data_IF_817145457856
#
_entry.id   IF_817145457856
#
_cell.length_a   1.000
_cell.length_b   1.000
_cell.length_c   1.000
_cell.angle_alpha   90.00
_cell.angle_beta   90.00
_cell.angle_gamma   90.00
#
_symmetry.space_group_name_H-M   'P 1'
#
loop_
_entity.id
_entity.type
_entity.pdbx_description
1 polymer ?
#
# COMPACT_ATOMS: atom_id res chain seq x y z
N UNK A 1 -52.24 -46.43 45.49
CA UNK A 1 -51.52 -46.45 46.27
C UNK A 1 -49.88 -46.45 44.92
N UNK A 2 -48.93 -45.27 44.58
CA UNK A 2 -48.14 -45.43 43.76
C UNK A 2 -46.83 -44.71 44.61
N UNK A 3 -45.94 -45.67 44.92
CA UNK A 3 -44.42 -44.88 45.26
C UNK A 3 -44.20 -44.82 44.51
N UNK A 4 -43.37 -42.87 44.77
CA UNK A 4 -42.54 -42.16 43.78
C UNK A 4 -41.38 -42.55 44.59
N UNK A 5 -40.30 -42.92 44.03
CA UNK A 5 -38.70 -43.09 44.47
C UNK A 5 -38.06 -42.13 43.71
N UNK A 6 -37.10 -41.37 44.53
CA UNK A 6 -37.03 -40.21 44.20
C UNK A 6 -35.01 -40.70 43.75
N UNK A 7 -34.59 -40.33 42.91
CA UNK A 7 -33.22 -40.98 43.09
C UNK A 7 -32.29 -39.54 43.19
N UNK A 8 -31.76 -39.25 43.68
CA UNK A 8 -30.81 -37.86 43.82
C UNK A 8 -29.13 -38.69 43.46
N UNK A 9 -28.94 -37.84 42.61
CA UNK A 9 -27.62 -37.82 41.45
C UNK A 9 -27.08 -37.07 41.86
N UNK A 10 -26.06 -37.38 43.12
CA UNK A 10 -25.09 -36.43 43.21
C UNK A 10 -24.13 -36.13 42.32
N UNK A 11 -23.53 -34.80 41.63
CA UNK A 11 -22.94 -34.14 41.05
C UNK A 11 -21.71 -33.92 41.42
N UNK A 12 -20.57 -34.52 41.47
CA UNK A 12 -19.48 -34.50 41.93
C UNK A 12 -18.24 -33.43 40.92
N UNK A 13 -18.18 -32.57 41.66
CA UNK A 13 -17.90 -31.37 41.03
C UNK A 13 -16.04 -31.75 41.19
N UNK A 14 -15.51 -31.79 39.78
CA UNK A 14 -14.11 -32.22 40.20
C UNK A 14 -13.45 -30.39 39.71
N UNK A 15 -12.73 -30.02 40.69
CA UNK A 15 -12.44 -28.59 40.71
C UNK A 15 -10.67 -29.00 40.06
N UNK A 16 -10.61 -28.92 38.85
CA UNK A 16 -9.53 -29.01 37.49
C UNK A 16 -8.93 -27.44 38.06
N UNK A 17 -8.04 -27.43 38.97
CA UNK A 17 -7.03 -26.29 39.07
C UNK A 17 -6.23 -26.52 37.95
N UNK A 18 -6.12 -25.93 36.42
CA UNK A 18 -5.36 -26.08 35.66
C UNK A 18 -4.65 -24.80 35.68
N UNK A 19 -3.51 -24.89 36.01
CA UNK A 19 -2.22 -23.90 35.73
C UNK A 19 -2.12 -23.53 34.67
N UNK A 20 -2.68 -22.08 34.05
CA UNK A 20 -2.48 -21.67 32.68
C UNK A 20 -1.24 -21.72 32.59
N UNK A 21 -0.31 -21.58 31.38
CA UNK A 21 1.16 -21.52 31.62
C UNK A 21 1.04 -20.18 31.40
N UNK A 22 2.17 -18.94 31.99
CA UNK A 22 1.81 -17.72 31.57
C UNK A 22 2.54 -17.50 30.68
N UNK A 23 1.45 -17.46 29.73
CA UNK A 23 2.34 -16.16 28.31
C UNK A 23 2.92 -15.65 28.66
N UNK A 24 3.95 -15.81 28.44
CA UNK A 24 5.78 -15.10 28.29
C UNK A 24 5.22 -13.56 27.04
N UNK A 25 4.85 -12.94 27.46
CA UNK A 25 4.36 -11.57 27.08
C UNK A 25 5.64 -11.75 26.03
N UNK A 26 5.66 -11.89 24.91
CA UNK A 26 6.77 -11.83 23.60
C UNK A 26 7.44 -9.93 23.62
N UNK A 27 8.09 -9.60 23.78
CA UNK A 27 8.69 -8.27 24.04
C UNK A 27 8.56 -7.97 22.60
N UNK A 28 7.74 -6.50 22.48
CA UNK A 28 7.66 -6.09 21.25
C UNK A 28 8.75 -5.73 19.76
N UNK A 29 8.81 -6.41 18.42
CA UNK A 29 10.06 -6.31 17.83
C UNK A 29 10.84 -5.04 17.60
N UNK A 30 12.01 -5.49 18.13
CA UNK A 30 12.81 -4.22 18.15
C UNK A 30 13.08 -3.17 16.72
N UNK A 31 13.53 -2.17 17.01
CA UNK A 31 13.52 -1.16 15.72
C UNK A 31 14.87 -1.24 15.41
N UNK A 32 15.40 -1.78 14.33
CA UNK A 32 16.93 -1.32 13.76
C UNK A 32 16.96 0.06 13.02
N UNK A 33 15.96 0.53 12.43
CA UNK A 33 15.94 1.21 11.37
C UNK A 33 14.70 2.26 11.34
N UNK A 34 14.62 3.59 10.83
CA UNK A 34 13.32 4.63 9.88
C UNK A 34 13.22 5.85 9.52
N UNK A 35 12.69 5.66 8.46
CA UNK A 35 12.46 6.31 7.36
C UNK A 35 11.15 7.25 7.87
N UNK A 36 10.55 8.36 8.24
CA UNK A 36 9.91 9.18 8.29
C UNK A 36 9.69 10.61 7.12
N UNK A 37 8.32 10.61 6.28
CA UNK A 37 8.32 11.52 5.53
C UNK A 37 7.27 12.03 5.85
N UNK A 38 7.03 13.84 6.31
CA UNK A 38 5.77 14.74 6.36
C UNK A 38 6.07 15.63 5.92
N UNK A 39 4.66 15.96 5.58
CA UNK A 39 4.77 16.83 4.50
C UNK A 39 4.46 18.52 5.25
N UNK A 40 6.00 19.45 4.95
CA UNK A 40 5.45 20.80 5.13
C UNK A 40 5.09 21.66 4.34
N UNK A 41 4.28 22.05 4.51
CA UNK A 41 3.74 23.48 3.44
C UNK A 41 4.10 24.44 3.39
N UNK A 42 4.99 24.75 3.95
CA UNK A 42 6.34 25.68 4.07
C UNK A 42 7.73 25.68 2.57
N UNK A 43 8.00 24.21 2.26
CA UNK A 43 8.34 23.32 1.78
C UNK A 43 7.67 23.30 0.36
N UNK A 44 9.05 22.90 -0.72
CA UNK A 44 8.24 22.44 -1.60
C UNK A 44 8.46 21.05 -1.71
N UNK A 45 7.10 19.97 -2.81
CA UNK A 45 7.32 18.34 -2.21
C UNK A 45 8.64 17.87 -3.05
N UNK A 46 9.04 17.86 -4.05
CA UNK A 46 9.92 17.30 -4.51
C UNK A 46 11.77 17.45 -3.70
N UNK A 47 12.11 18.25 -2.89
CA UNK A 47 13.45 18.66 -1.81
C UNK A 47 13.02 17.86 -0.92
N UNK A 48 11.87 18.19 -0.45
CA UNK A 48 11.47 17.25 0.80
C UNK A 48 11.20 15.69 0.80
N UNK A 49 11.23 15.05 -0.25
CA UNK A 49 10.44 13.60 -0.65
C UNK A 49 12.23 13.15 -1.10
N UNK A 50 12.91 13.96 -1.83
CA UNK A 50 14.56 13.75 -1.81
C UNK A 50 15.36 13.57 -0.61
N UNK A 51 15.12 14.52 0.13
CA UNK A 51 15.75 14.58 1.32
C UNK A 51 15.38 13.30 2.06
N UNK A 52 14.36 13.24 2.48
CA UNK A 52 14.15 11.62 3.08
C UNK A 52 14.41 10.52 2.40
N UNK A 53 13.49 10.42 0.90
CA UNK A 53 14.02 8.96 0.34
C UNK A 53 14.95 8.67 -0.72
N UNK A 54 15.72 9.75 -1.00
CA UNK A 54 17.01 9.76 -1.51
C UNK A 54 16.91 10.19 -3.25
N UNK A 55 18.25 10.74 -4.10
CA UNK A 55 17.73 11.25 -5.15
C UNK A 55 17.15 11.09 -6.23
N UNK A 56 16.54 9.96 -6.23
CA UNK A 56 15.87 9.41 -7.43
C UNK A 56 14.92 8.41 -7.01
N UNK A 57 14.11 9.24 -5.80
CA UNK A 57 12.70 8.86 -5.41
C UNK A 57 11.29 9.13 -6.30
N UNK A 58 12.11 9.95 -6.99
CA UNK A 58 10.44 11.08 -7.62
C UNK A 58 10.70 10.34 -8.99
N UNK A 59 8.75 9.97 -9.78
CA UNK A 59 8.40 9.70 -10.94
C UNK A 59 7.17 9.98 -11.62
N UNK A 60 7.53 11.71 -11.76
CA UNK A 60 6.39 12.74 -11.70
C UNK A 60 6.62 12.63 -13.12
N UNK A 61 5.46 13.26 -13.57
CA UNK A 61 5.44 14.35 -15.38
C UNK A 61 6.47 15.79 -15.34
N UNK A 62 6.95 16.08 -14.06
CA UNK A 62 7.83 17.05 -14.63
C UNK A 62 9.16 16.69 -14.75
N UNK A 63 9.61 15.72 -14.27
CA UNK A 63 10.92 14.91 -14.29
C UNK A 63 11.39 14.46 -15.86
N UNK A 64 10.07 14.65 -16.73
CA UNK A 64 9.95 13.85 -18.18
C UNK A 64 10.26 15.35 -18.91
N UNK A 65 11.02 15.07 -20.18
CA UNK A 65 10.69 16.03 -21.07
C UNK A 65 9.62 16.03 -22.24
N UNK A 66 8.82 16.73 -22.79
CA UNK A 66 7.99 16.92 -23.29
C UNK A 66 6.43 16.79 -22.22
N UNK A 67 6.49 17.09 -21.12
CA UNK A 67 5.21 16.98 -20.49
C UNK A 67 5.17 18.73 -19.89
N UNK A 68 3.93 18.79 -19.50
CA UNK A 68 3.38 20.11 -19.64
C UNK A 68 3.77 20.87 -18.22
N UNK A 69 5.20 21.21 -18.01
CA UNK A 69 5.95 21.75 -16.99
C UNK A 69 5.32 23.06 -16.19
N UNK A 70 4.37 23.53 -17.01
CA UNK A 70 3.52 24.40 -16.75
C UNK A 70 2.80 24.08 -15.45
N UNK A 71 2.85 23.09 -15.16
CA UNK A 71 1.61 22.19 -13.94
C UNK A 71 2.11 21.73 -12.95
N UNK A 72 2.08 21.84 -11.65
CA UNK A 72 2.34 20.80 -10.77
C UNK A 72 2.03 19.73 -10.01
N UNK A 73 2.14 18.54 -10.70
CA UNK A 73 1.57 17.29 -10.61
C UNK A 73 1.99 16.46 -9.12
N UNK A 74 2.94 16.81 -8.51
CA UNK A 74 3.62 16.77 -6.99
C UNK A 74 3.79 17.53 -6.11
N UNK A 75 2.62 18.41 -5.22
CA UNK A 75 2.62 19.43 -4.44
C UNK A 75 2.52 19.28 -3.32
N UNK A 76 2.39 19.86 -2.13
CA UNK A 76 2.62 19.75 -0.82
C UNK A 76 1.41 20.76 -0.80
N UNK A 77 0.29 20.92 0.29
CA UNK A 77 -0.90 21.45 0.11
C UNK A 77 -1.46 21.46 1.72
N UNK A 78 -1.85 22.76 2.56
CA UNK A 78 -2.26 22.30 3.69
C UNK A 78 -3.66 21.41 4.06
N UNK A 79 -3.93 20.74 4.69
CA UNK A 79 -5.08 19.78 5.18
C UNK A 79 -5.70 20.25 6.40
N UNK A 80 -6.82 19.72 6.70
CA UNK A 80 -7.23 20.08 8.26
C UNK A 80 -7.23 19.04 9.09
N UNK A 81 -7.06 17.38 8.76
CA UNK A 81 -7.04 16.21 9.25
C UNK A 81 -5.36 15.83 9.34
N UNK A 82 -4.69 16.45 8.60
CA UNK A 82 -2.87 15.79 8.42
C UNK A 82 -2.17 17.16 8.62
N UNK A 83 -2.52 18.33 8.46
CA UNK A 83 -1.69 19.67 8.85
C UNK A 83 -1.83 19.75 7.60
N UNK A 84 -0.61 18.80 6.99
CA UNK A 84 -0.25 18.95 5.30
C UNK A 84 -0.33 17.91 4.69
N UNK A 85 -0.49 17.48 3.29
CA UNK A 85 -0.12 16.67 2.88
C UNK A 85 0.47 16.54 1.44
N UNK A 86 1.32 15.51 0.72
CA UNK A 86 1.29 15.63 -0.77
C UNK A 86 0.52 15.50 -1.42
N UNK A 87 0.24 16.08 -2.32
CA UNK A 87 -0.55 15.91 -3.31
C UNK A 87 -0.02 15.74 -4.93
N UNK A 88 -0.54 14.56 -5.37
CA UNK A 88 -0.57 13.73 -6.92
C UNK A 88 -1.32 13.86 -7.71
N UNK A 89 -1.06 14.34 -8.74
CA UNK A 89 -2.34 14.92 -9.76
C UNK A 89 -1.96 14.09 -11.04
N UNK A 90 -2.74 14.05 -11.80
CA UNK A 90 -2.54 13.05 -13.09
C UNK A 90 -3.56 13.43 -14.39
N UNK A 91 -3.29 14.23 -15.32
CA UNK A 91 -3.84 14.39 -16.30
C UNK A 91 -4.39 13.45 -17.13
N UNK A 92 -5.60 13.39 -17.30
CA UNK A 92 -6.16 12.01 -18.85
C UNK A 92 -5.22 11.77 -19.81
N UNK A 93 -5.17 13.05 -20.82
CA UNK A 93 -5.07 12.92 -21.88
C UNK A 93 -3.20 14.02 -22.20
N UNK A 94 -2.72 14.41 -21.45
CA UNK A 94 -1.35 15.02 -21.27
C UNK A 94 -0.47 14.15 -21.12
N UNK A 95 -0.58 13.50 -19.69
CA UNK A 95 0.38 12.54 -18.74
C UNK A 95 1.02 11.25 -19.64
N UNK A 96 2.09 10.92 -19.50
CA UNK A 96 2.28 9.41 -19.74
C UNK A 96 3.53 8.73 -18.81
N UNK A 97 3.79 7.62 -18.94
CA UNK A 97 4.78 7.13 -18.35
C UNK A 97 6.39 7.54 -17.88
N UNK A 98 6.77 7.14 -17.56
CA UNK A 98 8.35 7.98 -17.68
C UNK A 98 9.44 8.47 -18.68
N UNK A 99 8.98 7.06 -19.48
CA UNK A 99 10.08 6.73 -20.63
C UNK A 99 9.48 7.62 -21.53
N UNK A 100 10.41 8.38 -22.24
CA UNK A 100 10.33 8.91 -23.65
C UNK A 100 10.62 8.28 -24.74
N UNK A 101 11.27 6.97 -24.25
CA UNK A 101 11.36 6.10 -25.33
C UNK A 101 10.16 5.17 -25.68
N UNK A 102 9.46 5.05 -24.78
CA UNK A 102 8.11 4.17 -25.29
C UNK A 102 7.51 5.22 -26.21
N UNK A 103 7.55 4.35 -27.37
CA UNK A 103 6.25 5.18 -28.24
C UNK A 103 4.81 5.48 -27.38
N UNK A 104 3.98 6.26 -27.92
CA UNK A 104 3.12 6.91 -27.45
C UNK A 104 1.80 5.41 -26.94
N UNK A 105 1.87 4.82 -26.96
CA UNK A 105 1.15 3.48 -27.07
C UNK A 105 1.07 2.36 -25.75
N UNK A 106 2.00 2.82 -24.77
CA UNK A 106 2.19 2.52 -23.60
C UNK A 106 1.11 3.37 -22.88
N UNK A 107 -0.41 3.05 -23.10
CA UNK A 107 -1.19 3.44 -22.50
C UNK A 107 -1.37 3.18 -20.85
N UNK A 108 -0.58 4.70 -20.27
CA UNK A 108 -0.07 4.51 -18.98
C UNK A 108 0.21 5.70 -18.42
N UNK A 109 -0.10 5.83 -16.99
CA UNK A 109 0.27 7.46 -16.73
C UNK A 109 0.88 6.90 -15.39
N UNK A 110 1.57 7.96 -15.01
CA UNK A 110 2.89 8.14 -13.40
C UNK A 110 2.69 9.06 -12.76
N UNK A 111 2.46 9.40 -11.88
CA UNK A 111 2.67 10.41 -10.85
C UNK A 111 3.12 9.34 -8.94
N UNK A 112 4.26 8.95 -9.28
CA UNK A 112 4.70 8.45 -8.35
C UNK A 112 6.02 8.86 -7.17
N UNK A 113 6.30 8.99 -5.49
CA UNK A 113 7.58 8.69 -5.19
C UNK A 113 7.80 7.09 -5.05
N UNK A 114 9.28 6.76 -4.46
CA UNK A 114 9.66 5.26 -4.17
C UNK A 114 10.72 5.24 -3.42
N UNK A 115 11.32 4.49 -2.53
CA UNK A 115 12.85 3.77 -2.42
C UNK A 115 13.36 3.28 -3.46
N UNK A 116 14.71 3.69 -4.13
CA UNK A 116 15.28 3.32 -5.02
C UNK A 116 17.19 3.30 -4.60
N UNK A 117 17.76 3.22 -5.53
CA UNK A 117 19.45 2.73 -4.76
C UNK A 117 19.69 3.87 -4.33
N UNK A 118 19.72 4.98 -4.76
CA UNK A 118 20.27 6.10 -3.81
C UNK A 118 19.38 6.31 -2.28
N UNK A 119 18.38 5.64 -2.04
CA UNK A 119 17.42 5.22 -0.95
C UNK A 119 18.38 4.75 0.45
N UNK A 120 18.42 5.01 1.61
CA UNK A 120 18.81 4.07 3.06
C UNK A 120 18.27 3.06 2.62
N UNK A 121 19.17 2.10 3.68
CA UNK A 121 18.93 0.60 3.83
C UNK A 121 17.36 0.17 4.19
N UNK A 122 17.02 1.30 4.93
CA UNK A 122 15.97 1.32 5.61
C UNK A 122 14.40 1.12 4.39
N UNK A 123 14.97 1.77 3.25
CA UNK A 123 13.81 1.87 1.99
C UNK A 123 14.08 0.81 1.36
N UNK A 124 15.03 -0.46 1.23
CA UNK A 124 15.31 -1.28 0.82
C UNK A 124 15.41 -2.78 1.42
N UNK A 125 14.44 -3.88 1.30
CA UNK A 125 14.21 -5.07 2.08
C UNK A 125 14.75 -6.11 0.87
N UNK A 126 16.12 -6.49 2.15
CA UNK A 126 16.78 -7.73 1.70
C UNK A 126 16.01 -8.98 2.09
N UNK A 127 16.59 -10.01 1.34
CA UNK A 127 15.94 -11.40 1.81
C UNK A 127 16.19 -11.39 3.60
N UNK A 128 15.15 -12.06 3.72
CA UNK A 128 15.03 -12.36 5.73
C UNK A 128 14.46 -11.27 6.15
N UNK A 129 14.32 -9.78 5.51
CA UNK A 129 14.57 -8.70 6.67
C UNK A 129 13.02 -8.57 6.92
N UNK A 130 12.46 -8.05 7.78
CA UNK A 130 11.03 -7.70 8.30
C UNK A 130 10.73 -6.17 7.71
N UNK A 131 10.10 -5.62 7.58
CA UNK A 131 9.79 -4.15 6.92
C UNK A 131 8.24 -3.82 7.26
N UNK A 132 8.33 -2.94 7.58
CA UNK A 132 6.47 -1.82 7.81
C UNK A 132 6.91 -0.96 7.33
N UNK A 133 5.44 -0.74 6.48
CA UNK A 133 5.23 0.71 5.70
C UNK A 133 4.12 0.97 5.98
N UNK A 134 4.27 2.19 6.39
CA UNK A 134 2.96 2.93 7.03
C UNK A 134 2.67 4.22 6.51
N UNK A 135 1.45 4.50 6.28
CA UNK A 135 1.12 5.82 5.18
C UNK A 135 -0.82 6.18 5.39
N UNK A 136 -0.84 7.54 5.22
CA UNK A 136 -2.07 7.72 5.17
C UNK A 136 -2.52 8.29 3.59
N UNK A 137 -3.62 7.97 3.38
CA UNK A 137 -4.21 8.17 1.63
C UNK A 137 -5.58 8.50 1.37
N UNK A 138 -5.97 9.60 0.92
CA UNK A 138 -6.83 10.27 0.25
C UNK A 138 -6.69 10.26 -0.83
N UNK A 139 -8.14 9.84 -1.11
CA UNK A 139 -8.57 9.57 -2.92
C UNK A 139 -9.79 10.65 -3.12
N UNK A 140 -9.26 11.17 -4.40
CA UNK A 140 -10.08 12.53 -3.90
C UNK A 140 -11.35 11.23 -4.39
N UNK A 141 -13.07 12.52 -4.16
CA UNK A 141 -14.43 12.51 -4.45
C UNK A 141 -14.66 11.79 -5.93
N UNK A 142 -14.00 12.61 -6.69
CA UNK A 142 -14.03 12.71 -8.18
C UNK A 142 -13.35 12.04 -8.79
N UNK A 143 -12.49 10.74 -8.08
CA UNK A 143 -11.45 10.01 -8.48
C UNK A 143 -12.11 9.21 -9.63
N UNK A 144 -11.52 8.86 -10.80
CA UNK A 144 -12.09 7.64 -11.48
C UNK A 144 -11.54 6.40 -11.73
N UNK A 145 -11.99 5.50 -11.86
CA UNK A 145 -11.08 3.91 -11.97
C UNK A 145 -11.94 2.96 -13.28
N UNK A 146 -11.31 2.23 -13.95
CA UNK A 146 -11.73 1.72 -14.55
C UNK A 146 -11.75 0.27 -14.31
N UNK A 147 -11.96 -0.93 -15.25
CA UNK A 147 -11.53 -2.01 -15.38
C UNK A 147 -10.29 -2.78 -15.36
N UNK A 148 -9.26 -1.62 -15.59
CA UNK A 148 -7.79 -2.09 -15.58
C UNK A 148 -7.01 -1.26 -14.56
N UNK A 149 -5.84 -1.67 -14.12
CA UNK A 149 -5.48 -1.14 -13.08
C UNK A 149 -5.33 0.73 -12.97
N UNK A 150 -4.89 0.93 -11.47
CA UNK A 150 -4.85 1.80 -11.23
C UNK A 150 -4.43 1.68 -9.63
N UNK A 151 -2.82 1.86 -9.29
CA UNK A 151 -2.14 1.52 -8.26
C UNK A 151 -1.53 2.71 -7.45
N UNK A 152 -2.01 2.60 -6.37
CA UNK A 152 -1.61 4.36 -5.14
C UNK A 152 -0.37 3.35 -4.77
N UNK A 153 -0.06 2.89 -3.79
CA UNK A 153 0.60 1.83 -3.50
C UNK A 153 1.46 0.25 -4.32
N UNK A 154 2.62 -0.09 -4.09
CA UNK A 154 3.53 -0.85 -4.69
C UNK A 154 4.39 -1.48 -3.55
N UNK A 155 4.90 -2.38 -3.69
CA UNK A 155 5.82 -3.59 -3.30
C UNK A 155 6.51 -3.58 -3.98
N UNK A 156 7.72 -3.09 -4.72
CA UNK A 156 8.16 -3.29 -6.18
C UNK A 156 9.79 -3.86 -5.96
N UNK A 157 9.66 -5.14 -6.57
CA UNK A 157 11.11 -5.58 -6.63
C UNK A 157 12.13 -4.83 -7.94
N UNK A 158 13.11 -4.54 -7.40
CA UNK A 158 14.98 -4.52 -8.46
C UNK A 158 15.51 -5.34 -8.61
N UNK A 159 15.76 -5.52 -9.59
CA UNK A 159 16.91 -6.44 -10.12
C UNK A 159 16.16 -7.59 -11.87
N UNK A 160 16.65 -8.61 -11.69
CA UNK A 160 16.63 -9.54 -13.00
C UNK A 160 15.11 -9.04 -13.39
N UNK A 161 14.83 -10.14 -14.71
CA UNK A 161 13.53 -10.43 -15.01
C UNK A 161 12.71 -10.62 -14.05
N UNK A 162 12.79 -11.23 -13.36
CA UNK A 162 11.48 -11.22 -12.53
C UNK A 162 10.63 -10.33 -11.30
N UNK A 163 11.47 -9.21 -11.55
CA UNK A 163 11.36 -7.59 -10.92
C UNK A 163 10.11 -7.01 -11.93
N UNK A 164 9.89 -7.58 -13.33
CA UNK A 164 8.56 -6.78 -14.40
C UNK A 164 7.74 -6.77 -13.06
N UNK A 165 6.84 -7.69 -12.54
CA UNK A 165 5.62 -7.59 -11.98
C UNK A 165 5.76 -7.28 -10.17
N UNK A 166 4.84 -6.25 -9.83
CA UNK A 166 5.08 -5.56 -8.30
C UNK A 166 4.75 -6.76 -7.82
N UNK A 167 5.54 -7.01 -6.45
CA UNK A 167 4.82 -8.36 -5.53
C UNK A 167 3.53 -7.81 -4.76
N UNK A 168 3.29 -6.85 -4.97
CA UNK A 168 1.66 -6.62 -4.27
C UNK A 168 1.76 -5.23 -4.81
N UNK A 169 0.29 -4.68 -4.90
CA UNK A 169 -0.23 -3.74 -4.90
C UNK A 169 -1.74 -2.80 -4.32
N UNK A 170 -1.84 -1.91 -3.78
CA UNK A 170 -3.41 -1.00 -3.87
C UNK A 170 -3.87 -0.88 -4.68
N UNK A 171 -4.81 -0.78 -4.61
CA UNK A 171 -5.49 -0.69 -6.38
C UNK A 171 -7.23 -0.35 -6.31
N UNK A 172 -7.76 0.85 -6.82
CA UNK A 172 -8.78 0.83 -7.33
C UNK A 172 -8.89 -0.14 -8.88
N UNK A 173 -10.31 -0.70 -8.65
CA UNK A 173 -10.70 -1.32 -10.26
C UNK A 173 -12.01 -1.28 -9.99
N UNK A 174 -12.87 -1.70 -11.74
CA UNK A 174 -13.93 -1.94 -11.57
C UNK A 174 -13.91 -3.33 -12.29
N UNK A 175 -14.52 -4.39 -11.15
CA UNK A 175 -13.92 -5.97 -10.94
C UNK A 175 -15.17 -6.80 -11.15
N UNK A 176 -16.07 -7.25 -12.19
CA UNK A 176 -16.80 -7.74 -12.66
C UNK A 176 -18.32 -6.99 -12.47
N UNK A 177 -18.05 -5.82 -12.98
CA UNK A 177 -18.70 -4.60 -12.88
C UNK A 177 -18.67 -3.90 -11.74
N UNK A 178 -18.16 -4.14 -11.13
CA UNK A 178 -18.09 -3.52 -9.27
C UNK A 178 -17.07 -2.74 -8.86
N UNK A 179 -16.78 -1.70 -8.81
CA UNK A 179 -15.80 -0.78 -8.66
C UNK A 179 -15.46 -0.85 -7.14
N UNK A 180 -14.31 -1.07 -6.82
CA UNK A 180 -13.73 -1.47 -5.49
C UNK A 180 -12.11 -1.12 -5.53
N UNK A 181 -12.01 -0.74 -4.37
CA UNK A 181 -10.47 -0.57 -3.42
C UNK A 181 -9.86 -2.29 -3.21
N UNK A 182 -8.81 -2.77 -3.95
CA UNK A 182 -8.75 -4.13 -3.63
C UNK A 182 -6.89 -4.17 -3.28
N UNK A 183 -6.70 -5.33 -3.07
CA UNK A 183 -5.24 -5.61 -2.51
C UNK A 183 -4.72 -6.83 -3.97
N UNK A 184 -4.02 -6.54 -5.09
CA UNK A 184 -3.45 -7.36 -6.05
C UNK A 184 -2.33 -8.22 -5.99
N UNK A 185 -1.92 -9.40 -5.99
CA UNK A 185 -0.80 -9.95 -6.09
C UNK A 185 -0.49 -11.25 -6.79
N UNK A 186 0.23 -11.69 -7.10
CA UNK A 186 0.38 -12.44 -8.03
C UNK A 186 1.29 -13.96 -7.42
N UNK A 187 0.47 -14.62 -7.58
CA UNK A 187 0.80 -16.37 -6.76
C UNK A 187 1.18 -17.06 -8.35
N UNK A 188 1.68 -18.71 -7.81
CA UNK A 188 1.83 -19.34 -8.86
C UNK A 188 0.74 -19.72 -9.55
N UNK A 189 -0.79 -19.34 -8.85
CA UNK A 189 -2.13 -19.66 -9.72
C UNK A 189 -2.01 -18.27 -10.47
N UNK A 190 -1.31 -17.57 -10.87
CA UNK A 190 -1.93 -16.25 -11.41
C UNK A 190 -1.79 -14.82 -10.64
N UNK A 191 -2.74 -14.19 -10.95
CA UNK A 191 -3.09 -12.98 -10.27
C UNK A 191 -4.19 -13.07 -9.46
N UNK A 192 -4.16 -12.77 -8.39
CA UNK A 192 -5.21 -12.64 -7.41
C UNK A 192 -5.52 -11.72 -6.70
N UNK A 193 -6.82 -11.60 -6.06
CA UNK A 193 -7.01 -10.18 -5.79
C UNK A 193 -8.14 -10.55 -4.23
N UNK A 194 -8.28 -9.57 -3.55
CA UNK A 194 -8.90 -9.61 -2.18
C UNK A 194 -9.41 -8.02 -2.42
N UNK A 195 -10.64 -8.57 -2.20
CA UNK A 195 -11.23 -6.91 -2.07
C UNK A 195 -11.31 -6.21 -0.73
N UNK A 196 -11.20 -4.82 -0.70
CA UNK A 196 -11.07 -4.20 0.59
C UNK A 196 -12.31 -3.29 1.00
N UNK A 197 -12.80 -3.06 0.31
CA UNK A 197 -14.03 -1.98 0.41
C UNK A 197 -14.45 -1.67 -1.06
N UNK A 198 -16.11 -1.11 -1.22
CA UNK A 198 -16.44 -0.63 -2.35
C UNK A 198 -15.54 0.78 -3.06
N UNK A 199 -15.66 0.90 -3.89
CA UNK A 199 -15.06 2.36 -4.21
C UNK A 199 -15.68 3.80 -3.81
N UNK A 200 -16.63 3.81 -3.52
CA UNK A 200 -17.81 4.95 -3.03
C UNK A 200 -17.35 5.29 -1.83
N UNK A 201 -17.10 4.06 -0.71
CA UNK A 201 -17.05 3.99 0.52
C UNK A 201 -14.99 4.84 0.73
N UNK A 202 -14.23 4.27 -0.44
CA UNK A 202 -13.25 4.41 -0.30
C UNK A 202 -12.84 5.94 -0.50
N UNK A 203 -13.34 6.86 -0.99
CA UNK A 203 -13.36 8.30 -1.26
C UNK A 203 -13.26 9.24 -0.61
N UNK A 204 -13.14 10.15 -0.84
CA UNK A 204 -13.17 11.44 0.13
C UNK A 204 -12.63 11.61 1.20
N UNK A 205 -12.42 10.35 2.12
CA UNK A 205 -11.50 10.21 3.67
C UNK A 205 -10.32 9.34 3.32
N UNK A 206 -9.84 9.98 4.64
CA UNK A 206 -8.35 9.70 4.89
C UNK A 206 -8.53 8.13 5.36
N UNK A 207 -8.05 6.92 4.91
CA UNK A 207 -7.41 5.74 4.96
C UNK A 207 -6.07 5.45 5.43
N UNK A 208 -5.83 5.07 6.60
CA UNK A 208 -4.70 4.68 7.66
C UNK A 208 -4.63 3.35 6.54
N UNK A 209 -2.68 3.32 6.39
CA UNK A 209 -2.86 2.03 5.40
C UNK A 209 -1.47 1.54 6.31
N UNK A 210 -1.41 0.19 6.35
CA UNK A 210 -0.48 -0.56 6.42
C UNK A 210 -0.10 -1.82 5.63
N UNK A 211 1.70 -1.86 5.63
CA UNK A 211 1.92 -3.25 5.54
C UNK A 211 3.10 -3.26 5.86
N UNK A 212 2.81 -4.92 6.31
CA UNK A 212 4.03 -5.13 6.96
C UNK A 212 4.68 -6.72 6.57
N UNK A 213 6.08 -6.57 5.75
CA UNK A 213 6.32 -7.77 5.55
C UNK A 213 7.64 -8.42 5.65
N UNK A 214 7.46 -9.95 5.74
CA UNK A 214 8.81 -10.78 5.79
C UNK A 214 9.37 -10.93 4.24
N UNK A 215 10.39 -10.91 3.69
CA UNK A 215 10.87 -11.51 2.30
C UNK A 215 11.34 -12.92 2.64
N UNK A 216 11.53 -13.62 1.42
CA UNK A 216 11.47 -14.99 1.23
C UNK A 216 10.87 -15.31 0.04
N UNK A 217 11.14 -16.85 0.45
CA UNK A 217 10.54 -17.24 -1.04
C UNK A 217 9.35 -18.27 -0.40
N UNK A 218 9.47 -18.14 0.81
CA UNK A 218 8.02 -18.36 2.02
C UNK A 218 7.76 -17.25 2.68
N UNK A 219 7.23 -16.15 2.34
CA UNK A 219 7.56 -14.77 2.57
C UNK A 219 6.21 -14.66 3.61
N UNK A 220 6.17 -13.73 4.38
CA UNK A 220 4.85 -13.26 5.09
C UNK A 220 4.32 -11.79 4.73
N UNK A 221 2.80 -11.26 4.58
CA UNK A 221 2.79 -9.82 4.27
C UNK A 221 0.98 -9.66 5.38
N UNK A 222 1.25 -9.01 5.97
CA UNK A 222 0.31 -8.42 5.98
C UNK A 222 -0.23 -6.89 5.63
N UNK A 223 -1.81 -6.91 5.48
CA UNK A 223 -2.29 -5.51 4.88
C UNK A 223 -3.18 -4.88 5.82
N UNK A 224 -2.97 -3.85 5.98
CA UNK A 224 -4.53 -3.30 6.90
C UNK A 224 -4.67 -1.80 6.01
N UNK A 225 -6.41 -1.80 6.14
CA UNK A 225 -6.93 -0.42 5.82
C UNK A 225 -8.12 -0.06 6.49
N UNK A 226 -7.90 1.17 6.89
CA UNK A 226 -9.02 1.85 8.00
C UNK A 226 -9.26 2.89 7.85
N UNK A 227 -10.42 3.06 7.54
CA UNK A 227 -10.79 4.75 7.04
C UNK A 227 -11.10 5.66 8.36
N UNK A 228 -10.65 7.24 8.52
CA UNK A 228 -10.62 8.09 9.56
C UNK A 228 -12.48 7.52 10.24
N UNK A 229 -13.63 7.23 9.37
CA UNK A 229 -14.62 6.75 10.05
C UNK A 229 -15.09 5.66 10.65
N UNK A 230 -14.02 5.07 9.96
CA UNK A 230 -14.22 3.66 10.68
C UNK A 230 -15.25 2.51 9.88
N UNK A 231 -15.76 2.96 8.58
CA UNK A 231 -16.56 2.38 7.77
C UNK A 231 -16.15 1.66 6.84
N UNK A 232 -14.90 1.96 6.49
CA UNK A 232 -13.79 0.67 5.86
C UNK A 232 -12.58 0.08 6.83
N UNK A 233 -12.72 -0.98 6.91
CA UNK A 233 -12.43 -1.64 8.08
C UNK A 233 -11.56 -3.25 7.27
N UNK A 234 -10.06 -3.42 6.88
CA UNK A 234 -9.76 -4.33 6.51
C UNK A 234 -8.32 -4.56 6.99
N UNK A 235 -8.35 -5.98 7.62
CA UNK A 235 -6.94 -6.11 7.90
C UNK A 235 -7.00 -7.82 7.34
N UNK A 236 -5.31 -8.04 6.94
CA UNK A 236 -5.61 -9.46 6.46
C UNK A 236 -3.96 -9.98 6.19
N UNK A 237 -3.78 -11.30 6.59
CA UNK A 237 -2.59 -12.01 6.19
C UNK A 237 -2.80 -12.34 4.65
N UNK A 238 -1.81 -12.45 3.76
CA UNK A 238 -1.84 -12.61 2.76
C UNK A 238 -1.45 -13.42 2.25
N UNK A 239 -1.62 -14.81 2.01
CA UNK A 239 -1.50 -16.24 2.07
C UNK A 239 -0.64 -16.78 1.17
N UNK A 240 0.61 -17.50 0.66
CA UNK A 240 0.78 -18.03 -0.24
C UNK A 240 2.39 -17.08 -0.93
N UNK A 241 2.41 -15.93 -0.47
CA UNK A 241 3.22 -14.92 -1.22
C UNK A 241 4.47 -15.09 -1.31
N UNK A 242 4.80 -15.42 -2.64
CA UNK A 242 6.61 -15.57 -2.69
C UNK A 242 7.37 -13.59 -2.43
N UNK A 243 7.73 -13.36 -1.97
CA UNK A 243 8.14 -12.08 -1.26
C UNK A 243 9.50 -12.07 -1.52
N UNK A 244 10.01 -12.79 -2.77
CA UNK A 244 11.51 -12.46 -2.81
C UNK A 244 12.01 -13.82 -4.02
N UNK A 245 12.80 -13.73 -4.98
CA UNK A 245 13.35 -14.51 -6.10
C UNK A 245 14.94 -13.88 -6.18
N UNK A 246 15.45 -14.92 -6.67
CA UNK A 246 16.81 -15.23 -6.82
C UNK A 246 16.88 -13.93 -7.39
N UNK A 247 16.75 -13.51 -8.46
CA UNK A 247 17.31 -12.41 -9.88
C UNK A 247 17.05 -11.33 -8.70
N UNK A 248 16.32 -10.80 -7.66
CA UNK A 248 15.76 -9.58 -6.91
C UNK A 248 17.55 -8.70 -6.41
N UNK A 249 17.30 -7.61 -6.32
CA UNK A 249 18.92 -7.08 -5.61
C UNK A 249 18.00 -6.62 -4.44
N UNK A 250 16.47 -6.03 -4.38
CA UNK A 250 15.97 -5.95 -3.14
C UNK A 250 14.56 -5.40 -3.38
N UNK A 251 13.38 -4.97 -3.18
CA UNK A 251 12.17 -5.04 -3.18
C UNK A 251 12.70 -3.57 -1.63
N UNK A 252 11.12 -2.51 -2.82
CA UNK A 252 11.10 -1.20 -2.27
C UNK A 252 9.90 -0.45 -2.35
N UNK A 253 8.78 0.02 -1.28
CA UNK A 253 8.08 0.89 -1.44
C UNK A 253 7.80 1.70 -2.65
N UNK A 254 6.66 2.00 -3.69
CA UNK A 254 6.22 3.04 -4.30
C UNK A 254 4.80 3.27 -3.33
N UNK A 255 4.79 4.51 -3.88
CA UNK A 255 3.49 5.57 -3.70
C UNK A 255 2.90 6.54 -4.39
N UNK A 256 1.55 6.73 -4.82
CA UNK A 256 1.17 7.68 -5.99
C UNK A 256 -0.12 7.26 -6.94
N UNK A 257 -0.14 7.52 -7.79
CA UNK A 257 -0.56 7.19 -8.93
C UNK A 257 0.06 6.51 -10.25
N UNK A 258 -0.26 5.05 -10.49
CA UNK A 258 -0.34 4.74 -11.66
C UNK A 258 -1.03 3.88 -12.29
N UNK A 259 -1.35 4.54 -13.66
CA UNK A 259 -3.10 3.45 -13.83
C UNK A 259 -2.58 3.23 -15.57
N UNK A 260 -3.57 2.15 -15.96
CA UNK A 260 -3.66 2.31 -17.06
C UNK A 260 -4.38 2.95 -18.09
N UNK A 261 -3.96 3.32 -19.45
CA UNK A 261 -5.06 4.42 -20.52
C UNK A 261 -5.23 3.60 -21.18
N UNK A 262 -5.65 2.33 -21.68
CA UNK A 262 -6.16 1.48 -22.33
C UNK A 262 -8.07 1.43 -22.10
N UNK A 263 -8.26 1.81 -21.52
CA UNK A 263 -10.08 2.60 -21.38
C UNK A 263 -10.08 3.92 -20.59
N UNK A 264 -9.16 4.87 -21.63
CA UNK A 264 -9.13 6.47 -20.68
C UNK A 264 -10.33 7.30 -21.04
N UNK A 265 -10.88 6.70 -22.24
CA UNK A 265 -12.47 7.23 -22.52
C UNK A 265 -13.54 6.81 -21.71
N UNK A 266 -13.49 6.03 -20.57
CA UNK A 266 -13.90 5.84 -19.97
C UNK A 266 -13.97 6.19 -18.67
N UNK A 267 -12.24 7.19 -18.30
CA UNK A 267 -11.80 8.37 -17.24
C UNK A 267 -12.58 9.66 -17.70
N UNK A 268 -14.17 9.99 -17.28
CA UNK A 268 -14.59 11.24 -17.39
C UNK A 268 -13.98 12.84 -16.60
N UNK A 269 -13.09 12.59 -15.59
CA UNK A 269 -12.18 13.89 -15.32
C UNK A 269 -10.96 13.94 -16.43
N UNK A 270 -10.69 14.99 -16.69
CA UNK A 270 -9.60 15.38 -17.22
C UNK A 270 -8.15 15.41 -16.50
N UNK A 271 -8.80 15.74 -14.94
CA UNK A 271 -7.49 15.44 -13.87
C UNK A 271 -8.19 14.65 -12.61
N UNK A 272 -7.23 13.77 -12.09
CA UNK A 272 -7.39 13.06 -10.91
C UNK A 272 -6.45 13.39 -9.84
N UNK A 273 -6.85 13.54 -8.56
CA UNK A 273 -6.15 13.78 -7.81
C UNK A 273 -6.04 12.08 -6.34
N UNK A 274 -5.25 12.32 -5.59
CA UNK A 274 -5.19 11.46 -4.34
C UNK A 274 -4.14 12.65 -3.58
N UNK A 275 -4.06 12.15 -2.18
CA UNK A 275 -3.08 12.56 -1.32
C UNK A 275 -3.02 11.94 -0.43
N UNK A 276 -1.68 11.91 -0.10
CA UNK A 276 -1.04 11.01 1.12
C UNK A 276 0.28 12.16 2.25
N UNK A 277 0.07 11.31 3.04
CA UNK A 277 0.98 12.00 4.51
C UNK A 277 1.19 10.94 5.38
N UNK A 278 2.19 11.12 6.18
CA UNK A 278 3.05 10.38 7.39
C UNK A 278 3.20 9.17 7.30
N UNK A 279 4.37 9.36 6.12
CA UNK A 279 5.10 8.00 5.67
C UNK A 279 6.18 7.29 6.59
N UNK A 280 5.88 6.00 6.96
CA UNK A 280 6.99 5.40 8.07
C UNK A 280 7.34 4.31 7.47
N UNK A 281 8.48 4.02 7.20
CA UNK A 281 9.00 3.04 6.89
C UNK A 281 10.06 2.48 8.06
N UNK A 282 10.34 1.63 8.62
CA UNK A 282 10.47 0.44 9.88
C UNK A 282 11.29 -1.09 9.29
N UNK A 283 12.54 -0.82 9.94
CA UNK A 283 12.67 -2.26 9.95
C UNK A 283 12.65 -2.66 11.46
N UNK A 284 12.63 -4.09 11.09
CA UNK A 284 11.79 -4.96 12.67
C UNK A 284 12.73 -6.03 12.63
N UNK A 285 13.46 -6.42 14.05
CA UNK A 285 13.83 -7.72 14.10
C UNK A 285 12.65 -8.99 13.94
N UNK A 286 11.64 -8.67 13.94
CA UNK A 286 10.92 -10.00 13.97
C UNK A 286 9.85 -9.34 13.16
N UNK A 287 8.54 -10.19 13.20
CA UNK A 287 7.36 -10.11 13.09
C UNK A 287 6.57 -9.50 14.28
N UNK A 288 5.98 -8.76 14.34
CA UNK A 288 4.69 -8.14 15.32
C UNK A 288 4.14 -9.53 16.05
#
# INVERSE_FOLDING_TARGET
MARKFQTRTRVLAFLLSGLAPALAKDKAPELFGEVSLKADPDEKAIPQIQAAFGKYSIETPETYEGDHRTFEHLAVEKDKEMKAAFVFRIHRDEDGDRDKIWPKGMERQRNEIKGYQSSSKTMKALRGEVSRYHWYLKIDESFAITKNFCHFFQLKPVGGKSAADPILTLSGSIFHGKPQLEIRWFSKEGKQRLFIADWKDSKGKWLECECITKTGEKGFLWFSVTSSDKEVRFGREIPGLITWRPDYSFIRPKWGIYRSLVDKEDIPNERDEVRMADFTIQKLSRLP
#
